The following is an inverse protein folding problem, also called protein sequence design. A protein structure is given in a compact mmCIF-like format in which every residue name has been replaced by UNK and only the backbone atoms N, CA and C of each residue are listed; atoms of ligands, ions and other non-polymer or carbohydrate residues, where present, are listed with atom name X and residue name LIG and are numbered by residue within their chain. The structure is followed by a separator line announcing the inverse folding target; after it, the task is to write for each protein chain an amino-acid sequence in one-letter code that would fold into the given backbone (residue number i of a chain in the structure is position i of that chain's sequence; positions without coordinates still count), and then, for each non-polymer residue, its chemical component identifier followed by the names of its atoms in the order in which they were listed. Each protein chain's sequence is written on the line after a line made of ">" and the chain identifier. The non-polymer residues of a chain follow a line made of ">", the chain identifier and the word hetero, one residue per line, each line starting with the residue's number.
data_IF_543045780869
#
_entry.id   IF_543045780869
#
_cell.length_a   1.000
_cell.length_b   1.000
_cell.length_c   1.000
_cell.angle_alpha   90.00
_cell.angle_beta   90.00
_cell.angle_gamma   90.00
#
_symmetry.space_group_name_H-M   'P 1'
#
loop_
_entity.id
_entity.type
_entity.pdbx_description
1 polymer ?
#
# COMPACT_ATOMS: atom_id res chain seq x y z
N UNK A 1 2.58 -8.72 -5.32
CA UNK A 1 2.41 -10.28 -4.84
C UNK A 1 2.99 -9.91 -3.51
N UNK A 2 3.55 -9.39 -2.56
CA UNK A 2 4.05 -9.81 -1.69
C UNK A 2 2.90 -9.72 -0.31
N UNK A 3 1.77 -9.22 -0.33
CA UNK A 3 0.78 -9.59 0.83
C UNK A 3 0.00 -10.58 0.91
N UNK A 4 0.07 -11.03 -0.66
CA UNK A 4 -0.44 -12.88 -0.85
C UNK A 4 0.90 -14.02 -0.21
N UNK A 5 1.90 -13.66 -0.17
CA UNK A 5 2.90 -14.42 0.13
C UNK A 5 2.72 -14.41 1.85
N UNK A 6 3.34 -13.10 2.17
CA UNK A 6 2.94 -13.56 3.61
C UNK A 6 1.86 -13.91 4.85
N UNK A 7 0.76 -14.71 3.96
CA UNK A 7 0.45 -15.47 4.84
C UNK A 7 -0.83 -15.15 6.04
N UNK A 8 -1.16 -14.10 6.04
CA UNK A 8 -2.13 -13.65 7.04
C UNK A 8 -3.57 -14.33 7.05
N UNK A 9 -4.74 -14.12 8.02
CA UNK A 9 -6.09 -14.47 8.01
C UNK A 9 -6.28 -13.93 7.11
N UNK A 10 -7.02 -14.23 5.56
CA UNK A 10 -7.71 -14.05 4.89
C UNK A 10 -8.79 -13.37 4.85
N UNK A 11 -9.22 -11.87 5.65
CA UNK A 11 -9.85 -11.30 5.83
C UNK A 11 -9.08 -10.54 4.11
N UNK A 12 -10.83 -10.69 2.89
CA UNK A 12 -10.55 -9.61 1.86
C UNK A 12 -9.05 -8.01 2.11
N UNK A 13 -8.42 -8.49 0.92
CA UNK A 13 -7.37 -7.36 0.77
C UNK A 13 -7.93 -6.12 1.94
N UNK A 14 -6.72 -6.05 2.46
CA UNK A 14 -6.86 -4.53 3.47
C UNK A 14 -7.24 -3.78 2.99
N UNK A 15 -8.09 -2.93 3.30
CA UNK A 15 -8.66 -1.46 2.73
C UNK A 15 -7.21 -0.63 2.06
N UNK A 16 -6.41 -0.95 3.15
CA UNK A 16 -4.99 0.07 2.45
C UNK A 16 -4.15 -0.46 1.57
N UNK A 17 -4.68 -1.78 0.98
CA UNK A 17 -3.98 -2.06 0.06
C UNK A 17 -4.73 -1.86 -1.50
N UNK A 18 -5.71 -1.59 -0.93
CA UNK A 18 -6.79 -1.46 -2.77
C UNK A 18 -6.55 0.31 -2.47
N UNK A 19 -6.00 1.05 -1.60
CA UNK A 19 -5.87 2.39 -1.79
C UNK A 19 -4.25 2.81 -2.27
N UNK A 20 -3.57 2.00 -1.90
CA UNK A 20 -1.83 1.99 -2.42
C UNK A 20 -1.71 1.31 -3.63
N UNK A 21 -2.89 0.28 -4.16
CA UNK A 21 -2.73 -0.28 -5.46
C UNK A 21 -3.41 0.78 -6.73
N UNK A 22 -4.42 2.03 -5.84
CA UNK A 22 -4.56 2.87 -6.81
C UNK A 22 -4.32 3.97 -7.57
N UNK A 23 -3.47 4.28 -6.10
CA UNK A 23 -2.26 5.24 -6.46
C UNK A 23 -1.13 5.41 -6.73
N UNK A 24 -0.46 3.33 -7.53
CA UNK A 24 0.38 2.95 -7.94
C UNK A 24 -0.17 3.29 -9.53
N UNK A 25 -1.19 2.99 -9.53
CA UNK A 25 -2.02 2.63 -11.03
C UNK A 25 -1.91 4.28 -11.80
N UNK A 26 -2.68 5.06 -11.19
CA UNK A 26 -2.95 6.41 -11.81
C UNK A 26 -1.55 7.40 -11.05
N UNK A 27 -0.38 6.75 -10.32
CA UNK A 27 0.79 7.86 -10.20
C UNK A 27 0.30 9.20 -9.58
N UNK A 28 -0.36 8.91 -8.33
CA UNK A 28 -0.78 9.68 -7.48
C UNK A 28 -0.02 9.82 -6.24
N UNK A 29 0.46 10.85 -5.56
CA UNK A 29 0.76 10.80 -4.53
C UNK A 29 -0.30 10.27 -2.91
N UNK A 30 0.41 9.89 -2.22
CA UNK A 30 -0.48 8.89 -0.80
C UNK A 30 0.07 9.53 -0.02
N UNK A 31 -0.84 11.02 0.84
CA UNK A 31 -0.59 10.91 2.54
C UNK A 31 -0.77 10.14 3.56
N UNK A 32 -0.12 9.31 4.03
CA UNK A 32 -0.09 8.18 5.16
C UNK A 32 0.59 8.70 6.21
N UNK A 33 0.16 8.27 7.05
CA UNK A 33 1.30 7.90 8.67
C UNK A 33 1.89 6.58 8.87
N UNK A 34 1.57 5.24 8.41
CA UNK A 34 1.97 4.23 8.09
C UNK A 34 3.18 4.12 6.74
N UNK A 35 4.31 4.74 7.00
CA UNK A 35 5.19 4.96 5.92
C UNK A 35 6.10 3.45 5.29
N UNK A 36 6.36 2.69 6.11
CA UNK A 36 6.75 1.27 6.15
C UNK A 36 6.24 0.14 5.28
N UNK A 37 4.48 0.29 5.99
CA UNK A 37 3.95 -0.84 5.10
C UNK A 37 3.91 -0.14 3.93
N UNK A 38 3.36 1.22 3.36
CA UNK A 38 3.30 1.40 2.09
C UNK A 38 4.05 1.49 1.25
N UNK A 39 5.56 1.77 1.91
CA UNK A 39 7.17 1.58 1.10
C UNK A 39 7.01 -0.02 1.12
N UNK A 40 6.54 -0.91 1.53
CA UNK A 40 7.13 -2.27 1.77
C UNK A 40 5.89 -3.06 0.39
N UNK A 41 4.76 -2.74 0.25
CA UNK A 41 4.10 -3.08 -0.77
C UNK A 41 4.38 -2.24 -1.76
N UNK A 42 4.10 -1.12 -2.16
CA UNK A 42 3.88 -0.12 -2.94
C UNK A 42 5.07 1.14 -3.30
N UNK A 43 6.45 0.31 -3.49
CA UNK A 43 7.83 1.36 -3.65
C UNK A 43 7.70 2.25 -4.20
N UNK A 44 6.55 2.43 -5.62
CA UNK A 44 6.71 3.36 -6.61
C UNK A 44 5.97 4.48 -6.52
N UNK A 45 5.36 4.25 -5.19
CA UNK A 45 4.38 5.84 -4.64
C UNK A 45 4.64 5.85 -4.32
N UNK A 46 4.69 7.90 -4.18
CA UNK A 46 5.01 8.68 -3.63
C UNK A 46 4.10 9.21 -2.78
N UNK A 47 5.07 8.65 -1.35
CA UNK A 47 4.89 9.11 0.25
C UNK A 47 4.82 10.29 0.39
N UNK A 48 3.54 10.77 0.99
CA UNK A 48 3.29 12.52 1.71
C UNK A 48 3.45 12.05 3.11
N UNK A 49 4.26 12.22 4.29
CA UNK A 49 4.08 11.94 5.75
C UNK A 49 3.95 13.36 6.11
N UNK A 50 3.13 13.39 7.59
CA UNK A 50 3.46 14.60 8.63
C UNK A 50 4.43 14.40 9.18
#
# INVERSE_FOLDING_TARGET
>A
MEYRRRGGERRSPLPDFYIGAHAAVTAMPLLTRDVNRYRTYFPSVLLITP
#
